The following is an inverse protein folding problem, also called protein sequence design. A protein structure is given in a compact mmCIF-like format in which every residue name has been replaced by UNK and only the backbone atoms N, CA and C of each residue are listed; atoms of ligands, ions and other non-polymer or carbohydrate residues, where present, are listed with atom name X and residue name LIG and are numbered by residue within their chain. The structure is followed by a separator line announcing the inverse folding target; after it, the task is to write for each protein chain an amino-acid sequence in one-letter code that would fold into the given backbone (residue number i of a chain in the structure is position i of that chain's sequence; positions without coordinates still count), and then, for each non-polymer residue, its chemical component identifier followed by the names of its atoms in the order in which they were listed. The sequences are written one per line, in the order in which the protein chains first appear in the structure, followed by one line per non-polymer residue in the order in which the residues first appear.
data_IF_541251809410
#
_entry.id   IF_541251809410
#
_cell.length_a   1.000
_cell.length_b   1.000
_cell.length_c   1.000
_cell.angle_alpha   90.00
_cell.angle_beta   90.00
_cell.angle_gamma   90.00
#
_symmetry.space_group_name_H-M   'P 1'
#
loop_
_entity.id
_entity.type
_entity.pdbx_description
1 polymer ?
#
# COMPACT_ATOMS: atom_id res chain seq x y z
N UNK A 1 12.85 3.21 3.91
CA UNK A 1 13.14 4.49 4.42
C UNK A 1 11.88 5.20 5.31
N UNK A 2 10.86 5.34 5.01
CA UNK A 2 9.45 5.71 5.46
C UNK A 2 8.96 5.10 6.35
N UNK A 3 9.05 3.77 6.15
CA UNK A 3 8.29 3.32 7.54
C UNK A 3 9.14 3.91 8.89
N UNK A 4 10.47 4.02 8.96
CA UNK A 4 10.60 3.99 9.84
C UNK A 4 10.60 5.78 10.38
N UNK A 5 10.12 6.66 9.75
CA UNK A 5 9.14 7.64 9.74
C UNK A 5 7.75 7.90 10.03
N UNK A 6 7.32 6.65 10.13
CA UNK A 6 5.64 6.68 10.05
C UNK A 6 5.71 6.99 11.81
N UNK A 7 6.03 6.84 12.62
CA UNK A 7 5.95 7.39 14.41
C UNK A 7 6.35 9.18 13.99
N UNK A 8 7.37 9.80 13.41
CA UNK A 8 7.16 11.12 13.01
C UNK A 8 6.30 11.82 12.61
N UNK A 9 5.89 11.37 11.68
CA UNK A 9 4.46 11.57 10.82
C UNK A 9 3.52 11.39 12.18
N UNK A 10 3.38 10.28 12.45
CA UNK A 10 2.10 10.86 13.38
C UNK A 10 2.05 11.48 14.42
N UNK A 11 3.48 11.88 15.25
CA UNK A 11 3.22 12.45 16.01
C UNK A 11 3.03 14.21 16.04
N UNK A 12 3.30 14.16 14.43
CA UNK A 12 2.85 15.52 13.28
C UNK A 12 1.78 15.74 13.41
N UNK A 13 0.85 14.88 13.48
CA UNK A 13 -0.54 15.08 12.76
C UNK A 13 -1.56 14.40 13.80
N UNK A 14 -0.70 14.54 15.11
CA UNK A 14 -1.21 14.52 16.29
C UNK A 14 -2.24 15.49 17.29
N UNK A 15 -3.68 15.61 17.21
CA UNK A 15 -4.49 16.84 17.26
C UNK A 15 -4.59 17.64 16.60
N UNK A 16 -4.71 16.79 15.33
CA UNK A 16 -5.44 17.79 13.87
C UNK A 16 -6.06 17.37 13.66
N UNK A 17 -7.18 18.72 13.55
CA UNK A 17 -8.73 18.01 13.53
C UNK A 17 -8.79 18.01 11.80
N UNK A 18 -10.12 17.77 11.68
CA UNK A 18 -10.61 16.96 10.18
C UNK A 18 -10.29 17.97 9.12
N UNK A 19 -10.78 19.44 9.41
CA UNK A 19 -10.81 20.20 8.43
C UNK A 19 -9.24 20.96 7.98
N UNK A 20 -8.69 20.41 8.56
CA UNK A 20 -6.96 21.15 8.82
C UNK A 20 -6.34 20.11 7.88
N UNK A 21 -6.97 18.84 7.71
CA UNK A 21 -6.19 17.42 7.41
C UNK A 21 -7.03 17.03 5.95
N UNK A 22 -8.14 18.19 5.76
CA UNK A 22 -8.26 18.00 4.53
C UNK A 22 -7.82 18.98 3.71
N UNK A 23 -7.48 19.89 3.82
CA UNK A 23 -6.57 20.92 3.68
C UNK A 23 -5.40 20.24 3.12
N UNK A 24 -4.44 20.14 4.05
CA UNK A 24 -3.18 18.80 4.34
C UNK A 24 -3.46 17.92 2.44
N UNK A 25 -4.48 17.44 2.37
CA UNK A 25 -4.80 16.37 1.09
C UNK A 25 -4.87 17.45 -0.04
N UNK A 26 -5.85 18.23 0.21
CA UNK A 26 -6.16 19.46 -0.60
C UNK A 26 -4.74 19.69 -1.72
N UNK A 27 -3.95 20.50 -0.78
CA UNK A 27 -2.38 20.87 -0.75
C UNK A 27 -1.53 19.82 -1.29
N UNK A 28 -1.86 18.48 -0.82
CA UNK A 28 -0.76 17.71 -1.38
C UNK A 28 -1.43 17.16 -2.33
N UNK A 29 -2.53 16.82 -3.03
CA UNK A 29 -2.81 16.58 -3.93
C UNK A 29 -2.91 17.35 -5.02
N UNK A 30 -2.91 19.07 -5.00
CA UNK A 30 -2.02 20.00 -6.00
C UNK A 30 -0.76 19.53 -6.35
N UNK A 31 0.00 19.24 -5.43
CA UNK A 31 1.56 18.89 -5.26
C UNK A 31 2.00 18.18 -5.90
N UNK A 32 0.99 16.36 -5.81
CA UNK A 32 1.41 15.36 -6.45
C UNK A 32 1.07 15.52 -8.32
N UNK A 33 -0.13 15.67 -8.08
CA UNK A 33 -1.19 15.60 -9.61
C UNK A 33 -0.85 16.66 -10.19
N UNK A 34 -0.69 17.86 -10.19
CA UNK A 34 -0.40 19.12 -10.95
C UNK A 34 0.91 19.05 -11.34
N UNK A 35 1.61 19.52 -10.15
CA UNK A 35 3.34 19.80 -10.00
C UNK A 35 3.91 18.56 -10.28
N UNK A 36 3.60 17.70 -9.90
CA UNK A 36 4.33 16.23 -10.04
C UNK A 36 3.87 15.60 -11.96
N UNK A 37 2.71 14.80 -11.67
CA UNK A 37 1.63 13.79 -12.86
C UNK A 37 1.48 15.10 -14.01
N UNK A 38 1.65 16.22 -14.25
CA UNK A 38 0.66 16.75 -15.16
C UNK A 38 2.02 17.88 -15.46
N UNK A 39 3.04 18.39 -15.00
CA UNK A 39 3.76 19.35 -15.02
C UNK A 39 5.28 18.42 -15.06
N UNK A 40 5.51 17.85 -14.03
CA UNK A 40 6.40 16.29 -14.19
C UNK A 40 7.83 17.43 -13.44
N UNK A 41 7.69 18.30 -12.84
CA UNK A 41 9.29 18.69 -12.81
C UNK A 41 9.43 18.27 -11.02
N UNK A 42 8.23 17.94 -10.19
CA UNK A 42 8.82 17.64 -8.83
C UNK A 42 8.88 16.40 -8.66
N UNK A 43 7.86 15.71 -8.90
CA UNK A 43 7.57 14.39 -9.06
C UNK A 43 6.91 13.70 -10.52
N UNK A 44 7.96 12.80 -10.51
CA UNK A 44 8.10 12.21 -11.99
C UNK A 44 6.78 10.99 -12.15
N UNK A 45 7.09 10.07 -11.21
CA UNK A 45 6.29 8.45 -10.92
C UNK A 45 5.77 8.34 -9.94
N UNK A 46 5.49 9.66 -8.98
CA UNK A 46 4.61 9.39 -7.75
C UNK A 46 5.87 8.30 -6.32
N UNK A 47 7.18 8.02 -6.84
CA UNK A 47 7.79 7.05 -5.88
C UNK A 47 8.49 7.89 -4.90
N UNK A 48 8.33 8.35 -4.22
CA UNK A 48 9.10 9.25 -3.06
C UNK A 48 8.40 9.72 -1.64
N UNK A 49 9.07 9.82 -0.61
CA UNK A 49 8.67 10.39 0.71
C UNK A 49 7.34 10.97 1.25
N UNK A 50 7.55 12.15 0.00
CA UNK A 50 6.19 13.15 0.14
C UNK A 50 4.80 12.32 0.02
N UNK A 51 4.72 11.75 -1.34
CA UNK A 51 3.63 10.85 -2.04
C UNK A 51 4.07 9.58 -0.98
N UNK A 52 4.34 9.10 0.06
CA UNK A 52 3.56 8.08 0.94
C UNK A 52 3.25 9.00 2.04
N UNK A 53 4.14 10.26 2.64
CA UNK A 53 3.11 10.95 3.77
C UNK A 53 1.65 11.62 3.17
N UNK A 54 1.64 11.83 1.98
CA UNK A 54 0.38 11.96 1.00
C UNK A 54 -0.51 10.71 1.69
N UNK A 55 0.01 9.93 0.62
CA UNK A 55 -0.82 8.02 1.27
C UNK A 55 -1.16 8.06 2.47
N UNK A 56 -0.50 8.61 3.43
CA UNK A 56 -0.28 8.43 4.74
C UNK A 56 -1.33 9.22 5.59
N UNK A 57 -1.56 10.35 5.09
CA UNK A 57 -2.64 11.19 5.65
C UNK A 57 -4.00 11.10 5.10
N UNK A 58 -3.91 10.54 3.58
CA UNK A 58 -5.35 10.51 3.39
C UNK A 58 -6.08 9.34 3.97
N UNK A 59 -5.24 7.95 3.81
CA UNK A 59 -5.73 7.05 4.86
C UNK A 59 -5.97 7.42 6.33
N UNK A 60 -5.35 8.30 7.15
CA UNK A 60 -6.04 8.96 8.16
C UNK A 60 -7.13 9.19 8.07
N UNK A 61 -7.43 10.35 7.76
CA UNK A 61 -8.64 11.07 6.81
C UNK A 61 -9.73 10.11 6.06
N UNK A 62 -9.23 8.94 5.61
CA UNK A 62 -10.56 8.39 5.54
C UNK A 62 -11.00 7.35 6.94
N UNK A 63 -9.97 6.81 7.76
CA UNK A 63 -10.08 6.21 9.10
C UNK A 63 -10.78 7.40 9.87
N UNK A 64 -10.87 8.85 10.23
CA UNK A 64 -11.54 9.60 10.82
C UNK A 64 -12.96 9.35 10.36
N UNK A 65 -13.31 9.86 8.77
CA UNK A 65 -14.22 9.40 7.92
C UNK A 65 -15.31 8.25 8.74
N UNK A 66 -14.64 7.15 8.62
CA UNK A 66 -14.96 5.71 8.79
C UNK A 66 -16.35 6.08 10.27
N UNK A 67 -16.30 6.58 11.26
CA UNK A 67 -17.25 7.14 12.15
C UNK A 67 -18.53 7.91 11.62
N UNK A 68 -18.50 8.52 10.92
CA UNK A 68 -19.86 8.81 10.07
C UNK A 68 -20.66 7.57 9.11
N UNK A 69 -21.88 7.54 9.87
CA UNK A 69 -23.18 6.81 9.41
C UNK A 69 -22.77 6.86 7.56
N UNK A 70 -22.98 7.68 6.85
CA UNK A 70 -22.40 8.65 5.33
C UNK A 70 -21.33 7.50 4.75
N UNK A 71 -20.29 6.97 5.54
CA UNK A 71 -19.09 6.50 5.17
C UNK A 71 -19.64 5.58 4.77
N UNK A 72 -19.87 4.32 5.51
CA UNK A 72 -20.26 3.06 5.40
C UNK A 72 -21.18 2.93 4.03
N UNK A 73 -22.27 3.56 3.59
CA UNK A 73 -22.74 3.62 2.16
C UNK A 73 -22.10 4.13 0.75
N UNK A 74 -20.84 4.82 1.32
CA UNK A 74 -19.54 5.42 -0.15
C UNK A 74 -18.58 3.64 0.22
N UNK A 75 -18.49 3.34 1.22
CA UNK A 75 -16.97 2.62 1.26
C UNK A 75 -18.03 1.42 0.59
N UNK A 76 -19.10 0.97 0.83
CA UNK A 76 -19.84 -0.34 0.14
C UNK A 76 -19.40 -0.17 -1.32
N UNK A 77 -19.22 0.62 -1.94
CA UNK A 77 -19.48 1.33 -3.08
C UNK A 77 -18.26 1.54 -4.04
N UNK A 78 -17.11 1.69 -2.97
CA UNK A 78 -15.65 1.69 -3.35
C UNK A 78 -15.53 0.92 -4.78
N UNK A 79 -15.47 -0.41 -4.63
CA UNK A 79 -15.05 -1.00 -5.98
C UNK A 79 -15.68 -0.23 -7.27
N UNK A 80 -16.27 0.50 -7.28
CA UNK A 80 -17.08 0.87 -8.40
C UNK A 80 -16.53 2.32 -9.12
N UNK A 81 -15.97 3.43 -7.51
CA UNK A 81 -15.05 4.08 -7.95
C UNK A 81 -13.93 3.31 -8.56
N UNK A 82 -13.44 2.18 -7.68
CA UNK A 82 -11.78 1.26 -8.36
C UNK A 82 -12.54 1.10 -9.82
N UNK A 83 -12.87 0.33 -10.10
CA UNK A 83 -13.21 -0.03 -11.63
C UNK A 83 -13.48 1.25 -12.85
N UNK A 84 -14.43 2.27 -12.35
CA UNK A 84 -14.25 3.76 -12.94
C UNK A 84 -12.92 4.47 -13.43
N UNK A 85 -11.95 4.04 -12.25
CA UNK A 85 -10.47 4.50 -12.59
C UNK A 85 -9.81 3.27 -13.34
N UNK A 86 -9.32 1.96 -13.05
CA UNK A 86 -8.73 1.01 -13.33
C UNK A 86 -9.32 1.01 -15.13
N UNK A 87 -10.84 0.60 -15.36
CA UNK A 87 -11.19 0.10 -16.64
C UNK A 87 -10.48 1.45 -18.02
N UNK A 88 -10.99 2.86 -17.69
CA UNK A 88 -10.39 3.60 -18.63
C UNK A 88 -8.83 3.56 -18.50
N UNK A 89 -7.94 3.37 -17.25
CA UNK A 89 -5.95 3.06 -17.60
C UNK A 89 -5.93 2.08 -18.16
N UNK A 90 -6.69 0.78 -17.95
CA UNK A 90 -6.67 -0.32 -18.76
C UNK A 90 -6.34 -0.17 -20.25
N UNK A 91 -7.99 0.42 -20.87
CA UNK A 91 -8.01 0.63 -22.14
C UNK A 91 -7.81 1.71 -22.52
N UNK A 92 -6.75 3.06 -21.91
CA UNK A 92 -5.87 4.34 -22.52
C UNK A 92 -4.84 3.74 -22.69
N UNK A 93 -3.97 2.64 -22.15
CA UNK A 93 -3.04 2.25 -22.16
C UNK A 93 -3.19 0.83 -23.00
N UNK A 94 -4.11 0.24 -23.08
CA UNK A 94 -4.11 -0.45 -24.25
C UNK A 94 -4.38 0.18 -25.61
N UNK A 95 -4.51 1.27 -26.17
CA UNK A 95 -4.71 2.16 -27.53
C UNK A 95 -3.35 2.68 -27.52
N UNK A 96 -2.68 3.29 -25.97
CA UNK A 96 -1.54 3.84 -25.97
C UNK A 96 -1.03 3.34 -26.87
N UNK A 97 -0.42 2.16 -26.47
CA UNK A 97 0.47 0.70 -27.03
C UNK A 97 0.37 0.45 -28.08
N UNK A 98 -0.93 0.81 -28.74
CA UNK A 98 -1.58 0.25 -29.96
C UNK A 98 -0.65 1.34 -30.88
N UNK A 99 -1.03 2.34 -30.63
CA UNK A 99 -0.14 3.91 -31.29
C UNK A 99 0.71 4.36 -31.59
N UNK A 100 1.44 4.30 -30.54
CA UNK A 100 2.56 4.96 -29.92
C UNK A 100 3.81 3.40 -29.72
N UNK A 101 5.16 3.48 -30.03
CA UNK A 101 6.38 2.63 -29.95
C UNK A 101 6.39 2.36 -28.38
N UNK A 102 6.51 1.38 -27.85
CA UNK A 102 6.80 0.62 -26.49
C UNK A 102 8.17 1.64 -26.14
N UNK A 103 7.68 2.78 -24.67
CA UNK A 103 8.97 3.34 -24.35
C UNK A 103 8.45 3.18 -22.40
N UNK A 104 9.06 2.58 -21.67
CA UNK A 104 9.79 2.61 -20.54
C UNK A 104 9.21 3.60 -19.93
N UNK A 105 10.06 4.79 -19.73
CA UNK A 105 9.64 5.98 -19.32
C UNK A 105 7.90 6.72 -19.26
N UNK A 106 7.54 6.48 -20.31
CA UNK A 106 5.71 6.51 -20.58
C UNK A 106 5.07 5.47 -20.22
N UNK A 107 5.34 4.30 -20.25
CA UNK A 107 4.68 3.00 -19.18
C UNK A 107 5.01 3.75 -17.54
N UNK A 108 6.13 3.86 -17.10
CA UNK A 108 6.36 4.27 -15.75
C UNK A 108 5.54 5.72 -15.14
N UNK A 109 5.52 6.84 -16.38
CA UNK A 109 4.60 7.90 -16.13
C UNK A 109 2.67 7.35 -16.02
N UNK A 110 3.02 6.73 -17.33
CA UNK A 110 1.02 6.32 -16.96
C UNK A 110 0.54 5.78 -15.88
N UNK A 111 1.54 4.79 -15.22
CA UNK A 111 0.93 4.43 -14.05
C UNK A 111 1.56 4.58 -13.22
N UNK A 112 2.65 6.16 -13.08
CA UNK A 112 2.71 6.93 -11.91
C UNK A 112 2.02 6.47 -10.54
N UNK A 113 2.44 6.76 -9.15
CA UNK A 113 1.74 6.71 -7.53
C UNK A 113 1.39 7.93 -8.22
N UNK A 114 1.38 9.22 -8.75
CA UNK A 114 0.51 10.49 -8.45
C UNK A 114 -0.09 10.61 -9.50
N UNK A 115 -0.76 9.68 -10.85
CA UNK A 115 -1.60 9.66 -11.59
C UNK A 115 -3.02 9.99 -10.57
N UNK A 116 -3.55 10.76 -10.78
CA UNK A 116 -5.20 10.91 -10.53
C UNK A 116 -6.17 9.39 -10.19
N UNK A 117 -5.92 9.12 -11.56
CA UNK A 117 -6.92 7.64 -11.56
C UNK A 117 -6.19 6.32 -11.02
N UNK A 118 -4.66 6.38 -10.92
CA UNK A 118 -3.99 5.52 -9.81
C UNK A 118 -4.63 5.90 -8.55
N UNK A 119 -4.21 7.36 -7.89
CA UNK A 119 -4.71 7.50 -6.65
C UNK A 119 -6.00 7.18 -6.18
N UNK A 120 -6.78 7.52 -7.06
CA UNK A 120 -8.84 7.63 -7.01
C UNK A 120 -8.96 5.78 -6.72
N UNK A 121 -7.97 4.90 -7.36
CA UNK A 121 -8.40 3.21 -7.78
C UNK A 121 -7.88 3.20 -6.09
N UNK A 122 -6.83 4.06 -6.01
CA UNK A 122 -6.42 3.13 -4.13
C UNK A 122 -7.11 3.56 -3.19
N UNK A 123 -7.96 5.10 -3.08
CA UNK A 123 -8.98 5.28 -2.47
C UNK A 123 -9.99 4.50 -2.81
N UNK A 124 -10.61 3.68 -3.74
CA UNK A 124 -11.76 2.56 -3.85
C UNK A 124 -11.48 1.71 -3.39
N UNK A 125 -10.39 0.91 -3.17
CA UNK A 125 -9.85 -0.40 -2.53
C UNK A 125 -10.03 -0.32 -1.30
N UNK A 126 -9.25 0.90 -0.82
CA UNK A 126 -9.69 1.05 0.97
C UNK A 126 -10.62 1.43 1.44
N UNK A 127 -11.83 1.62 0.49
CA UNK A 127 -13.18 2.17 0.32
C UNK A 127 -13.50 0.85 0.65
N UNK A 128 -13.39 -0.20 -0.25
CA UNK A 128 -14.13 -1.22 -0.27
C UNK A 128 -13.56 -2.18 1.14
N UNK A 129 -12.63 -1.95 1.33
CA UNK A 129 -12.06 -3.13 2.27
C UNK A 129 -12.19 -2.86 3.66
N UNK A 130 -12.23 -1.17 4.02
CA UNK A 130 -12.75 -0.74 5.42
C UNK A 130 -14.14 -1.25 5.35
N UNK A 131 -14.89 -1.96 5.08
CA UNK A 131 -16.24 -2.39 4.93
C UNK A 131 -16.29 -3.72 5.65
N UNK A 132 -15.76 -4.38 4.81
CA UNK A 132 -15.36 -5.95 5.34
C UNK A 132 -14.89 -6.37 6.20
N UNK A 133 -15.86 -7.42 6.99
CA UNK A 133 -15.43 -7.60 7.83
C UNK A 133 -15.02 -9.77 7.75
N UNK A 134 -13.67 -9.76 8.19
CA UNK A 134 -13.19 -11.00 7.79
C UNK A 134 -13.12 -11.74 9.58
N UNK A 135 -13.84 -12.92 10.17
CA UNK A 135 -13.88 -13.39 10.95
C UNK A 135 -12.89 -14.55 11.14
N UNK A 136 -12.25 -14.68 10.30
CA UNK A 136 -11.15 -15.95 10.24
C UNK A 136 -10.09 -15.92 10.70
N UNK A 137 -9.45 -16.73 11.67
CA UNK A 137 -8.52 -16.59 12.56
C UNK A 137 -7.05 -17.07 12.03
N UNK A 138 -7.02 -17.67 10.55
CA UNK A 138 -6.01 -17.31 10.14
C UNK A 138 -5.79 -16.80 8.98
N UNK A 139 -6.76 -16.46 8.25
CA UNK A 139 -6.44 -15.03 7.23
C UNK A 139 -5.85 -14.20 8.42
N UNK A 140 -6.52 -13.71 9.13
CA UNK A 140 -6.25 -12.48 10.18
C UNK A 140 -4.73 -12.59 10.75
N UNK A 141 -4.15 -13.92 11.01
CA UNK A 141 -2.98 -14.46 11.04
C UNK A 141 -1.58 -14.02 10.34
N UNK A 142 -2.57 -14.48 9.18
CA UNK A 142 -1.58 -14.13 7.57
C UNK A 142 -1.40 -12.79 7.24
N UNK A 143 -2.74 -12.04 7.52
CA UNK A 143 -2.47 -10.98 7.30
C UNK A 143 -1.82 -9.70 7.87
N UNK A 144 -1.55 -10.08 9.34
CA UNK A 144 -0.24 -9.43 10.01
C UNK A 144 1.37 -9.17 9.82
N UNK A 145 1.22 -10.64 8.91
CA UNK A 145 2.96 -11.19 8.46
C UNK A 145 2.77 -10.46 6.57
N UNK A 146 1.62 -10.21 5.70
CA UNK A 146 1.81 -10.11 4.51
C UNK A 146 2.72 -8.71 4.54
N UNK A 147 2.53 -7.79 5.40
CA UNK A 147 3.27 -6.53 5.36
C UNK A 147 4.94 -6.62 5.45
N UNK A 148 5.29 -7.54 6.23
CA UNK A 148 6.93 -8.08 6.11
C UNK A 148 7.20 -8.69 4.70
N UNK A 149 6.60 -9.42 4.23
CA UNK A 149 6.07 -10.14 2.84
C UNK A 149 6.71 -9.34 1.82
N UNK A 150 5.73 -8.21 2.35
CA UNK A 150 5.76 -7.42 1.06
C UNK A 150 7.04 -6.44 1.32
N UNK A 151 7.95 -5.92 2.14
CA UNK A 151 9.26 -5.62 2.26
C UNK A 151 10.35 -6.68 1.80
N UNK A 152 10.14 -7.36 2.24
CA UNK A 152 11.35 -8.42 1.31
C UNK A 152 11.47 -8.27 0.19
N UNK A 153 10.08 -8.56 -0.59
CA UNK A 153 10.13 -7.76 -1.66
C UNK A 153 10.41 -6.99 -2.67
N UNK A 154 10.74 -5.91 -1.95
CA UNK A 154 11.20 -4.58 -2.46
C UNK A 154 12.72 -4.47 -1.99
N UNK A 155 13.54 -5.33 -1.36
CA UNK A 155 15.03 -5.42 -1.20
C UNK A 155 15.55 -5.52 -2.38
N UNK A 156 16.80 -5.01 -2.82
CA UNK A 156 17.40 -4.88 -4.35
C UNK A 156 17.95 -6.12 -4.62
N UNK A 157 18.21 -7.22 -3.84
CA UNK A 157 18.71 -8.32 -4.10
C UNK A 157 17.58 -9.32 -4.49
N UNK A 158 16.48 -8.90 -4.42
CA UNK A 158 14.90 -9.76 -4.74
C UNK A 158 14.73 -9.34 -5.86
N UNK A 159 14.54 -7.54 -6.36
CA UNK A 159 14.69 -6.90 -7.24
C UNK A 159 15.26 -7.83 -8.47
N UNK A 160 16.74 -7.97 -8.35
CA UNK A 160 17.36 -8.03 -9.88
C UNK A 160 17.52 -9.93 -9.54
N UNK A 161 17.21 -10.27 -9.51
CA UNK A 161 16.61 -11.96 -9.40
C UNK A 161 15.45 -12.40 -10.07
N UNK A 162 14.54 -11.37 -9.61
CA UNK A 162 13.05 -10.90 -10.06
C UNK A 162 12.85 -10.76 -11.27
N UNK A 163 13.41 -10.06 -11.91
CA UNK A 163 13.03 -8.87 -13.08
C UNK A 163 14.05 -10.21 -14.11
N UNK A 164 15.17 -10.48 -13.68
CA UNK A 164 16.02 -11.21 -14.98
C UNK A 164 15.10 -12.15 -14.94
N UNK A 165 14.93 -13.52 -14.10
CA UNK A 165 13.99 -14.93 -13.90
C UNK A 165 12.53 -14.58 -14.38
N UNK A 166 12.09 -13.97 -13.88
CA UNK A 166 10.98 -13.47 -14.63
C UNK A 166 10.39 -13.37 -15.73
N UNK A 167 11.72 -12.59 -16.52
CA UNK A 167 12.04 -12.09 -18.09
C UNK A 167 12.30 -13.33 -18.45
N UNK A 168 12.88 -14.43 -18.29
CA UNK A 168 13.36 -15.39 -18.75
C UNK A 168 12.27 -16.40 -19.07
N UNK A 169 11.51 -16.64 -18.00
CA UNK A 169 10.21 -17.59 -17.83
C UNK A 169 9.31 -16.74 -18.80
N UNK A 170 9.26 -15.71 -18.97
CA UNK A 170 8.04 -14.94 -19.68
C UNK A 170 8.41 -15.14 -21.49
N UNK A 171 9.59 -15.33 -22.20
CA UNK A 171 10.05 -15.12 -23.17
C UNK A 171 10.08 -16.56 -23.59
N UNK A 172 10.57 -17.48 -22.36
CA UNK A 172 9.91 -18.76 -22.80
C UNK A 172 8.62 -19.30 -22.77
N UNK A 173 8.12 -19.28 -21.97
CA UNK A 173 7.07 -19.82 -21.63
C UNK A 173 5.24 -19.01 -21.56
N UNK A 174 5.73 -17.71 -21.68
CA UNK A 174 4.78 -16.52 -21.97
C UNK A 174 4.26 -16.33 -20.89
N UNK A 175 2.65 -15.86 -20.54
CA UNK A 175 1.44 -15.34 -19.26
C UNK A 175 1.53 -16.83 -18.08
N UNK A 176 1.12 -17.97 -19.16
CA UNK A 176 1.15 -19.44 -18.10
C UNK A 176 1.90 -19.25 -16.78
N UNK A 177 3.02 -19.17 -17.75
CA UNK A 177 4.33 -19.44 -16.69
C UNK A 177 4.60 -18.13 -15.65
N UNK A 178 4.51 -17.27 -15.69
CA UNK A 178 4.39 -15.86 -14.80
C UNK A 178 2.99 -16.45 -13.90
N UNK A 179 1.68 -16.54 -14.40
CA UNK A 179 0.71 -17.32 -13.52
C UNK A 179 1.15 -18.17 -12.60
N UNK A 180 2.23 -19.30 -12.58
CA UNK A 180 2.20 -20.36 -11.87
C UNK A 180 3.42 -20.22 -10.99
N UNK A 181 4.26 -18.74 -11.71
CA UNK A 181 5.11 -18.57 -10.60
C UNK A 181 4.77 -17.83 -9.54
N UNK A 182 3.76 -16.39 -9.76
CA UNK A 182 2.85 -15.30 -8.73
C UNK A 182 2.11 -16.55 -7.77
N UNK A 183 1.72 -17.50 -8.21
CA UNK A 183 1.04 -18.49 -7.31
C UNK A 183 1.74 -19.24 -6.01
N UNK A 184 3.08 -19.58 -6.64
CA UNK A 184 4.32 -20.27 -5.90
C UNK A 184 4.78 -19.05 -4.96
N UNK A 185 4.94 -17.89 -5.44
CA UNK A 185 5.35 -16.75 -4.54
C UNK A 185 4.51 -16.38 -3.35
N UNK A 186 2.70 -16.66 -3.62
CA UNK A 186 2.02 -16.29 -3.14
C UNK A 186 1.56 -17.22 -2.04
N UNK A 187 2.13 -18.51 -2.21
CA UNK A 187 2.31 -19.61 -1.25
C UNK A 187 3.48 -19.62 -0.34
N UNK A 188 4.23 -19.43 -0.83
CA UNK A 188 6.25 -19.39 -0.05
C UNK A 188 5.10 -18.11 0.79
N UNK A 189 5.22 -16.65 0.22
CA UNK A 189 5.19 -15.85 0.96
C UNK A 189 3.95 -15.64 2.20
N UNK A 190 2.91 -16.56 2.34
CA UNK A 190 1.75 -16.99 2.59
C UNK A 190 2.50 -17.75 4.09
N UNK A 191 3.35 -18.47 3.39
CA UNK A 191 4.10 -19.15 4.51
C UNK A 191 4.92 -18.21 5.33
N UNK A 192 5.93 -18.05 4.69
CA UNK A 192 6.96 -16.96 5.71
C UNK A 192 6.31 -15.46 6.27
N UNK A 193 4.86 -15.20 5.84
CA UNK A 193 4.13 -14.36 6.82
C UNK A 193 3.89 -15.33 7.96
N UNK A 194 3.20 -16.60 7.82
CA UNK A 194 2.73 -17.50 9.40
C UNK A 194 3.86 -17.27 10.20
N UNK A 195 5.20 -17.43 9.50
CA UNK A 195 6.42 -18.12 10.47
C UNK A 195 7.06 -16.96 11.29
N UNK A 196 6.94 -15.56 10.52
CA UNK A 196 7.72 -14.27 11.07
C UNK A 196 6.61 -13.94 12.14
N UNK A 197 5.15 -14.14 11.82
CA UNK A 197 3.95 -13.76 12.81
C UNK A 197 4.11 -14.21 13.74
N UNK A 198 4.17 -15.82 13.81
CA UNK A 198 4.66 -17.55 15.00
C UNK A 198 5.70 -16.82 15.50
N UNK A 199 6.40 -16.10 15.04
CA UNK A 199 8.08 -16.09 15.53
C UNK A 199 8.08 -14.66 16.67
N UNK A 200 7.68 -13.47 15.86
CA UNK A 200 6.95 -12.43 16.55
C UNK A 200 6.62 -12.81 17.80
N UNK A 201 5.54 -13.17 17.89
CA UNK A 201 4.13 -13.29 19.13
C UNK A 201 5.16 -13.90 20.60
N UNK A 202 6.33 -15.00 19.65
CA UNK A 202 6.74 -15.37 20.69
C UNK A 202 8.10 -15.00 21.79
N UNK A 203 8.04 -14.03 20.74
CA UNK A 203 9.09 -12.39 21.41
C UNK A 203 8.57 -11.66 22.43
N UNK A 204 7.43 -11.32 21.12
CA UNK A 204 6.10 -10.13 22.31
C UNK A 204 6.11 -10.51 23.91
N UNK A 205 5.26 -12.21 23.76
CA UNK A 205 5.02 -12.43 24.92
C UNK A 205 5.99 -12.65 25.76
N UNK A 206 7.51 -13.12 25.61
CA UNK A 206 8.19 -13.14 26.44
C UNK A 206 8.80 -11.20 27.10
N UNK A 207 9.00 -10.46 26.40
CA UNK A 207 8.65 -9.02 26.47
C UNK A 207 7.74 -8.64 27.47
N UNK A 208 6.33 -9.02 27.11
CA UNK A 208 5.05 -8.58 27.94
C UNK A 208 5.52 -9.21 29.31
N UNK A 209 5.58 -10.73 29.70
CA UNK A 209 5.48 -11.57 30.93
C UNK A 209 7.06 -10.39 31.51
N UNK A 210 8.30 -9.82 31.10
CA UNK A 210 8.93 -9.19 31.82
C UNK A 210 9.02 -7.86 31.68
N UNK A 211 8.21 -7.08 31.34
CA UNK A 211 7.76 -6.31 31.83
C UNK A 211 6.70 -6.12 33.13
N UNK A 212 5.69 -7.44 33.22
CA UNK A 212 4.46 -7.75 34.33
C UNK A 212 5.69 -8.46 35.41
N UNK A 213 5.92 -8.94 35.37
CA UNK A 213 7.17 -9.37 36.57
C UNK A 213 8.33 -8.19 37.81
N UNK A 214 8.32 -7.24 36.10
CA UNK A 214 9.19 -6.09 36.83
C UNK A 214 8.18 -5.08 37.65
N UNK A 215 6.74 -4.97 36.92
CA UNK A 215 5.67 -4.51 37.87
C UNK A 215 5.22 -4.84 39.15
N UNK A 216 5.37 -6.29 39.47
CA UNK A 216 4.97 -7.26 40.40
C UNK A 216 6.23 -6.73 41.54
N UNK A 217 7.54 -6.71 41.29
CA UNK A 217 8.43 -6.79 42.24
C UNK A 217 9.11 -5.06 42.03
N UNK A 218 8.26 -4.20 42.21
CA UNK A 218 8.33 -2.48 42.25
C UNK A 218 7.80 -2.51 43.68
N UNK A 219 8.45 -2.78 45.07
CA UNK A 219 8.31 -2.53 46.43
C UNK A 219 7.60 -0.86 46.07
N UNK A 220 6.45 -0.85 46.36
CA UNK A 220 5.60 0.52 46.82
C UNK A 220 6.60 1.32 47.76
N UNK A 221 7.31 2.25 46.96
CA UNK A 221 7.86 3.25 47.53
C UNK A 221 7.45 4.43 47.37
#
# INVERSE_FOLDING_TARGET
MFLLMIPLVERALENIDIKTLGKFIILLTVFNVLFGYCVGVLNTNGYNAINFVYLYVMGRYLRYCSSYPFYKKWASHGYILWLLCVVPLVIGFLLLTHFVPWRESLSQKYFGYNNPFVLLSAVGLFLSFSVIQVNNLLINKLAKGVFGVFLLHTTSIFIYYRVTYIRTLYEEHGYVALFVVALLIFVIGSFIALFVENFKSLFVEKIGKLKKGRRVNSPLE
#
